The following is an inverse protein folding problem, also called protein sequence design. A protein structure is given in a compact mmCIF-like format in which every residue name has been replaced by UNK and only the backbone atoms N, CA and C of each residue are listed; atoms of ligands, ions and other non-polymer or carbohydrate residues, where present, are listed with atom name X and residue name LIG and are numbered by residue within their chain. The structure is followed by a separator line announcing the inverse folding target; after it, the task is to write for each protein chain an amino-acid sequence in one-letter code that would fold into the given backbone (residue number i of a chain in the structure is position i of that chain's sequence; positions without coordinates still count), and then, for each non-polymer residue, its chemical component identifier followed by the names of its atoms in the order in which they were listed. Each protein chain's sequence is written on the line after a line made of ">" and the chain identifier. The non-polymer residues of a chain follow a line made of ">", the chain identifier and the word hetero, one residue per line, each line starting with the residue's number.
data_IF_538614725845
#
_entry.id   IF_538614725845
#
_cell.length_a   1.000
_cell.length_b   1.000
_cell.length_c   1.000
_cell.angle_alpha   90.00
_cell.angle_beta   90.00
_cell.angle_gamma   90.00
#
_symmetry.space_group_name_H-M   'P 1'
#
loop_
_entity.id
_entity.type
_entity.pdbx_description
1 polymer ?
#
# COMPACT_ATOMS: atom_id res chain seq x y z
N UNK A 1 -26.07 -0.47 25.40
CA UNK A 1 -26.27 0.11 23.69
C UNK A 1 -24.93 -0.58 23.34
N UNK A 2 -25.68 -1.43 22.66
CA UNK A 2 -24.97 -2.53 21.99
C UNK A 2 -24.18 -1.82 20.84
N UNK A 3 -23.31 -1.75 20.22
CA UNK A 3 -22.57 -1.29 19.07
C UNK A 3 -22.75 -2.56 17.80
N UNK A 4 -23.53 -1.86 16.92
CA UNK A 4 -24.02 -3.21 15.55
C UNK A 4 -22.41 -2.93 15.14
N UNK A 5 -21.63 -4.27 15.17
CA UNK A 5 -20.91 -3.61 13.92
C UNK A 5 -21.18 -4.34 12.93
N UNK A 6 -20.86 -3.40 12.40
CA UNK A 6 -21.15 -3.51 10.61
C UNK A 6 -20.06 -4.33 10.00
N UNK A 7 -20.87 -5.54 9.71
CA UNK A 7 -19.61 -6.88 9.18
C UNK A 7 -19.98 -6.82 7.82
N UNK A 8 -19.11 -6.17 7.42
CA UNK A 8 -19.02 -5.89 6.06
C UNK A 8 -19.44 -7.01 5.18
N UNK A 9 -20.17 -7.49 4.18
CA UNK A 9 -20.12 -8.71 3.75
C UNK A 9 -19.60 -8.20 2.22
N UNK A 10 -18.42 -8.83 2.37
CA UNK A 10 -17.29 -8.80 1.14
C UNK A 10 -18.38 -9.94 0.03
N UNK A 11 -18.48 -9.46 -1.25
CA UNK A 11 -19.14 -10.49 -2.45
C UNK A 11 -18.31 -12.28 -1.98
N UNK A 12 -19.29 -12.51 -2.66
CA UNK A 12 -18.68 -14.43 -2.52
C UNK A 12 -17.61 -15.23 -3.11
N UNK A 13 -16.93 -14.21 -4.37
CA UNK A 13 -16.42 -14.43 -4.74
C UNK A 13 -14.73 -13.99 -4.71
N UNK A 14 -14.07 -13.17 -3.39
CA UNK A 14 -13.05 -12.22 -3.40
C UNK A 14 -12.66 -13.42 -2.20
N UNK A 15 -11.10 -13.39 -2.37
CA UNK A 15 -9.97 -13.93 -1.33
C UNK A 15 -10.29 -13.90 0.20
N UNK A 16 -10.62 -14.62 1.01
CA UNK A 16 -10.84 -13.57 2.47
C UNK A 16 -9.71 -13.54 2.80
N UNK A 17 -8.55 -14.29 2.66
CA UNK A 17 -7.16 -14.11 2.95
C UNK A 17 -6.52 -12.86 2.36
N UNK A 18 -7.18 -12.33 1.56
CA UNK A 18 -6.68 -11.50 0.62
C UNK A 18 -7.23 -9.98 1.36
N UNK A 19 -8.48 -10.15 1.77
CA UNK A 19 -9.19 -9.24 2.24
C UNK A 19 -8.91 -8.68 3.62
N UNK A 20 -9.04 -9.83 4.34
CA UNK A 20 -8.13 -9.70 5.95
C UNK A 20 -6.91 -9.20 5.62
N UNK A 21 -5.89 -9.67 4.80
CA UNK A 21 -4.53 -9.00 5.33
C UNK A 21 -4.46 -7.39 4.26
N UNK A 22 -5.75 -7.15 3.66
CA UNK A 22 -6.13 -5.51 3.44
C UNK A 22 -6.43 -4.95 4.22
N UNK A 23 -7.18 -5.42 5.30
CA UNK A 23 -7.74 -4.74 6.18
C UNK A 23 -6.90 -4.67 7.61
N UNK A 24 -6.40 -5.73 7.85
CA UNK A 24 -5.15 -5.22 8.94
C UNK A 24 -4.00 -4.83 8.74
N UNK A 25 -3.75 -4.58 6.91
CA UNK A 25 -2.15 -3.68 7.01
C UNK A 25 -2.27 -2.48 7.53
N UNK A 26 -2.79 -1.40 7.73
CA UNK A 26 -2.23 -0.47 8.12
C UNK A 26 -2.45 -0.14 9.48
N UNK A 27 -2.34 -1.09 10.79
CA UNK A 27 -2.02 -1.18 11.57
C UNK A 27 -1.02 -2.27 11.87
N UNK A 28 -0.48 -2.74 10.60
CA UNK A 28 1.18 -3.45 10.71
C UNK A 28 1.93 -2.59 10.02
N UNK A 29 1.55 -1.63 8.87
CA UNK A 29 2.21 -0.80 9.10
C UNK A 29 2.78 0.31 9.66
N UNK A 30 1.77 0.85 10.32
CA UNK A 30 2.07 1.70 11.50
C UNK A 30 2.79 0.92 12.72
N UNK A 31 2.41 -0.17 13.29
CA UNK A 31 3.48 -0.99 14.56
C UNK A 31 4.96 -1.06 13.81
N UNK A 32 5.34 -1.52 12.59
CA UNK A 32 6.47 -1.95 11.51
C UNK A 32 7.21 -0.59 11.86
N UNK A 33 6.33 0.80 11.40
CA UNK A 33 7.08 2.15 11.34
C UNK A 33 7.07 2.59 12.89
N UNK A 34 6.89 2.12 13.73
CA UNK A 34 7.21 2.54 15.14
C UNK A 34 7.86 1.78 15.73
N UNK A 35 8.50 0.77 15.18
CA UNK A 35 9.51 -0.24 15.83
C UNK A 35 10.61 0.38 15.34
N UNK A 36 10.65 1.24 14.26
CA UNK A 36 12.35 2.08 13.77
C UNK A 36 12.34 3.27 14.80
N UNK A 37 13.64 2.59 14.97
CA UNK A 37 13.89 4.03 16.22
C UNK A 37 14.39 5.16 15.57
N UNK A 38 13.05 6.54 16.21
CA UNK A 38 13.28 8.19 15.70
C UNK A 38 14.19 8.14 14.68
N UNK A 39 15.69 8.00 15.42
CA UNK A 39 16.76 8.14 14.93
C UNK A 39 17.20 8.21 13.63
N UNK A 40 16.46 6.73 13.23
CA UNK A 40 16.60 5.56 11.69
C UNK A 40 15.56 6.18 10.81
N UNK A 41 14.08 7.00 11.25
CA UNK A 41 13.18 7.08 10.16
C UNK A 41 14.01 7.46 8.80
N UNK A 42 14.80 7.91 9.34
CA UNK A 42 15.20 9.01 7.81
C UNK A 42 16.55 8.58 7.18
N UNK A 43 17.04 7.67 7.75
CA UNK A 43 18.18 7.05 8.30
C UNK A 43 18.41 5.88 6.26
N UNK A 44 19.28 6.31 5.55
CA UNK A 44 19.48 5.68 4.37
C UNK A 44 20.83 4.39 4.44
N UNK A 45 20.69 3.39 4.19
CA UNK A 45 21.70 2.37 4.71
C UNK A 45 22.54 2.67 3.08
N UNK A 46 23.61 2.26 3.55
CA UNK A 46 25.11 1.95 2.85
C UNK A 46 24.78 1.35 1.68
N UNK A 47 24.26 0.87 0.83
CA UNK A 47 23.30 -0.64 -0.01
C UNK A 47 21.70 -0.17 0.42
N UNK A 48 21.35 -0.87 -0.93
CA UNK A 48 20.10 -1.00 -1.49
C UNK A 48 19.83 -2.43 -1.48
N UNK A 49 20.85 -3.01 -2.08
CA UNK A 49 21.04 -3.98 -2.09
C UNK A 49 20.44 -5.70 -1.73
N UNK A 50 19.02 -6.01 -2.08
CA UNK A 50 18.41 -6.52 -1.65
C UNK A 50 16.66 -6.40 -0.88
N UNK A 51 16.98 -4.88 -1.16
CA UNK A 51 15.55 -4.43 -0.81
C UNK A 51 14.33 -5.41 -1.31
N UNK A 52 13.09 -5.35 -0.80
CA UNK A 52 12.34 -6.23 -1.33
C UNK A 52 11.19 -5.22 -1.76
N UNK A 53 11.22 -3.49 -1.42
CA UNK A 53 10.57 -2.64 -2.34
C UNK A 53 11.49 -1.75 -2.97
N UNK A 54 10.32 0.05 -3.21
CA UNK A 54 11.87 0.57 -3.45
C UNK A 54 12.52 0.97 -2.60
N UNK A 55 13.47 2.03 -3.17
CA UNK A 55 14.48 2.11 -1.94
C UNK A 55 14.30 3.37 -1.46
N UNK A 56 13.54 3.32 -0.36
CA UNK A 56 12.75 4.28 0.47
C UNK A 56 13.05 4.22 2.10
N UNK A 57 13.64 5.51 2.99
CA UNK A 57 13.80 5.42 4.02
C UNK A 57 12.17 5.10 4.54
N UNK A 58 12.35 4.54 5.93
CA UNK A 58 11.25 4.61 6.65
C UNK A 58 10.29 5.26 6.72
N UNK A 59 10.25 6.74 6.53
CA UNK A 59 9.29 7.87 6.40
C UNK A 59 8.67 7.91 5.25
N UNK A 60 9.38 8.12 3.53
CA UNK A 60 9.52 7.51 2.60
C UNK A 60 8.13 6.46 1.97
N UNK A 61 8.47 5.11 2.97
CA UNK A 61 7.19 4.16 2.82
C UNK A 61 6.48 4.07 2.92
N UNK A 62 6.04 5.23 3.95
CA UNK A 62 4.71 5.61 4.51
C UNK A 62 4.08 6.04 3.56
N UNK A 63 4.57 7.25 3.19
CA UNK A 63 3.81 8.27 2.04
C UNK A 63 3.73 7.71 1.04
N UNK A 64 4.79 6.75 0.26
CA UNK A 64 4.48 6.11 -0.84
C UNK A 64 3.11 5.03 -0.89
N UNK A 65 3.42 4.85 0.36
CA UNK A 65 2.27 3.55 0.26
C UNK A 65 0.78 4.42 0.36
N UNK A 66 0.36 5.58 1.43
CA UNK A 66 -0.44 6.32 1.37
C UNK A 66 -0.52 7.03 -0.41
N UNK A 67 0.12 7.72 -0.82
CA UNK A 67 0.25 7.96 -2.20
C UNK A 67 -0.65 7.16 -3.23
N UNK A 68 0.52 6.00 -3.54
CA UNK A 68 -0.11 4.91 -4.53
C UNK A 68 -1.61 4.36 -4.28
N UNK A 69 -2.08 4.34 -3.09
CA UNK A 69 -3.37 4.21 -2.40
C UNK A 69 -4.09 4.56 -2.90
N UNK A 70 -4.29 6.43 -3.18
CA UNK A 70 -4.81 7.42 -3.42
C UNK A 70 -5.14 7.81 -4.66
N UNK A 71 -4.07 7.94 -5.32
CA UNK A 71 -3.61 8.60 -6.60
C UNK A 71 -3.30 7.65 -7.60
N UNK A 72 -3.04 6.13 -7.10
CA UNK A 72 -2.90 4.78 -8.01
C UNK A 72 -4.27 4.10 -7.50
N UNK A 73 -4.45 3.16 -6.66
CA UNK A 73 -5.50 1.87 -6.85
C UNK A 73 -6.93 2.48 -7.14
N UNK A 74 -6.98 3.94 -6.06
CA UNK A 74 -8.60 4.71 -6.20
C UNK A 74 -8.66 4.83 -7.77
N UNK A 75 -7.80 5.40 -8.32
CA UNK A 75 -8.22 5.94 -9.59
C UNK A 75 -8.17 4.91 -10.61
N UNK A 76 -6.98 3.45 -10.15
CA UNK A 76 -7.18 2.53 -10.72
C UNK A 76 -8.82 1.70 -10.94
N UNK A 77 -9.27 1.48 -9.77
CA UNK A 77 -10.62 0.87 -9.22
C UNK A 77 -11.54 1.59 -10.33
N UNK A 78 -11.27 3.32 -10.01
CA UNK A 78 -12.63 3.82 -10.32
C UNK A 78 -13.11 3.70 -12.05
N UNK A 79 -11.21 3.68 -12.83
CA UNK A 79 -11.70 3.76 -13.89
C UNK A 79 -11.99 2.25 -14.77
N UNK A 80 -11.37 1.29 -14.03
CA UNK A 80 -11.69 0.03 -14.34
C UNK A 80 -13.52 -0.11 -14.41
N UNK A 81 -14.04 0.26 -13.22
CA UNK A 81 -15.42 0.47 -13.11
C UNK A 81 -16.06 1.37 -14.35
N UNK A 82 -15.67 1.89 -15.04
CA UNK A 82 -16.74 3.48 -15.43
C UNK A 82 -15.89 3.29 -16.88
N UNK A 83 -14.97 2.85 -16.85
CA UNK A 83 -14.40 2.54 -18.82
C UNK A 83 -14.71 1.19 -19.20
N UNK A 84 -14.19 1.13 -20.60
CA UNK A 84 -14.38 0.23 -20.76
C UNK A 84 -12.87 -0.41 -21.17
N UNK A 85 -11.96 -1.48 -20.63
CA UNK A 85 -10.78 -2.01 -20.63
C UNK A 85 -9.71 -0.73 -20.92
N UNK A 86 -9.66 0.05 -19.84
CA UNK A 86 -8.96 1.00 -19.75
C UNK A 86 -7.57 0.88 -19.91
N UNK A 87 -6.19 1.33 -20.04
CA UNK A 87 -4.53 1.15 -19.56
C UNK A 87 -4.70 1.96 -18.74
N UNK A 88 -4.66 1.52 -17.54
CA UNK A 88 -4.02 1.86 -16.31
C UNK A 88 -2.24 2.66 -16.27
N UNK A 89 -1.93 3.55 -15.66
CA UNK A 89 -0.81 4.00 -15.94
C UNK A 89 -0.45 3.60 -14.19
N UNK A 90 0.90 3.76 -14.80
CA UNK A 90 1.75 3.26 -13.65
C UNK A 90 2.54 4.11 -12.95
N UNK A 91 3.18 4.26 -11.53
CA UNK A 91 3.44 5.83 -10.94
C UNK A 91 5.18 5.93 -11.20
N UNK A 92 5.68 6.72 -11.60
CA UNK A 92 6.98 6.55 -10.97
C UNK A 92 7.51 7.37 -9.59
N UNK A 93 7.70 6.72 -8.68
CA UNK A 93 7.83 6.84 -7.32
C UNK A 93 8.68 7.56 -7.08
N UNK A 94 10.03 7.43 -7.48
CA UNK A 94 10.69 8.13 -7.15
C UNK A 94 10.65 9.53 -7.60
N UNK A 95 10.92 10.25 -8.87
CA UNK A 95 10.45 12.02 -8.94
C UNK A 95 9.32 12.11 -8.25
N UNK A 96 8.13 11.45 -7.86
CA UNK A 96 7.49 11.57 -7.07
C UNK A 96 7.30 12.28 -5.48
N UNK A 97 8.49 11.06 -4.69
CA UNK A 97 8.80 10.99 -4.04
C UNK A 97 9.33 12.23 -3.92
N UNK A 98 10.79 12.78 -4.53
CA UNK A 98 11.63 13.86 -4.61
C UNK A 98 10.71 15.19 -4.80
N UNK A 99 9.46 15.62 -5.54
CA UNK A 99 8.41 16.35 -5.27
C UNK A 99 7.89 16.76 -4.42
N UNK A 100 7.32 15.65 -3.63
CA UNK A 100 6.76 15.98 -2.57
C UNK A 100 7.55 16.18 -1.17
N UNK A 101 8.58 15.24 -1.70
CA UNK A 101 9.48 15.78 -0.38
C UNK A 101 9.42 14.82 0.99
N UNK A 102 9.06 13.80 0.26
CA UNK A 102 8.65 13.00 1.40
C UNK A 102 9.24 12.84 2.86
N UNK A 103 10.99 13.00 2.51
CA UNK A 103 11.77 12.82 3.71
C UNK A 103 11.20 14.09 5.08
N UNK A 104 10.36 14.83 4.42
CA UNK A 104 9.92 15.92 5.51
C UNK A 104 8.97 15.80 5.84
N UNK A 105 8.02 14.78 5.96
CA UNK A 105 6.39 14.40 5.68
C UNK A 105 6.07 14.28 7.61
N UNK A 106 4.78 14.77 7.75
CA UNK A 106 4.80 14.18 9.15
C UNK A 106 3.99 12.78 9.49
N UNK A 107 4.87 11.94 9.93
CA UNK A 107 4.50 10.54 9.58
C UNK A 107 2.74 10.14 10.38
N UNK A 108 2.81 11.02 11.65
CA UNK A 108 1.77 10.99 12.11
C UNK A 108 0.44 11.51 11.47
N UNK A 109 0.54 12.83 10.55
CA UNK A 109 -0.70 12.73 9.42
C UNK A 109 -0.82 11.83 8.16
N UNK A 110 0.61 11.19 7.50
CA UNK A 110 0.55 10.45 6.35
C UNK A 110 -0.57 9.00 6.85
N UNK A 111 0.11 8.48 8.24
CA UNK A 111 -0.68 7.40 8.66
C UNK A 111 -2.20 7.46 8.86
N UNK A 112 -2.50 8.75 9.27
CA UNK A 112 -3.68 9.30 9.37
C UNK A 112 -4.50 8.83 7.94
N UNK A 113 -3.98 9.86 7.35
CA UNK A 113 -4.23 10.09 6.10
C UNK A 113 -4.87 8.97 5.27
N UNK A 114 -3.55 7.47 5.85
CA UNK A 114 -3.58 6.11 4.83
C UNK A 114 -5.04 5.59 5.46
N UNK A 115 -5.16 5.64 6.86
CA UNK A 115 -6.11 4.49 7.06
C UNK A 115 -7.32 5.37 6.59
N UNK A 116 -7.88 6.31 6.44
CA UNK A 116 -8.74 7.20 5.47
C UNK A 116 -8.81 6.61 3.98
N UNK A 117 -7.84 6.44 3.36
CA UNK A 117 -7.52 5.81 2.03
C UNK A 117 -7.78 4.51 2.12
N UNK A 118 -7.46 3.61 3.29
CA UNK A 118 -7.50 2.19 3.70
C UNK A 118 -9.29 2.14 3.36
N UNK A 119 -9.68 2.65 4.54
CA UNK A 119 -11.18 2.55 4.58
C UNK A 119 -12.35 2.41 3.51
N UNK A 120 -11.94 3.73 2.60
CA UNK A 120 -12.79 4.06 1.14
C UNK A 120 -12.20 2.75 0.43
N UNK A 121 -10.96 2.73 0.37
CA UNK A 121 -10.43 0.93 -0.42
C UNK A 121 -11.42 -0.03 -0.14
N UNK A 122 -11.56 -0.60 1.34
CA UNK A 122 -12.30 -1.35 1.77
C UNK A 122 -14.01 -1.42 1.66
N UNK A 123 -14.18 -0.21 1.51
CA UNK A 123 -15.80 0.24 0.91
C UNK A 123 -16.15 0.03 -0.29
N UNK A 124 -14.84 0.26 -1.61
CA UNK A 124 -15.02 0.42 -2.55
C UNK A 124 -15.34 -1.53 -2.98
N UNK A 125 -14.21 -2.39 -2.23
CA UNK A 125 -14.07 -3.87 -2.79
C UNK A 125 -15.55 -4.45 -1.98
N UNK A 126 -15.92 -3.47 -1.17
CA UNK A 126 -17.32 -4.44 -0.54
C UNK A 126 -18.20 -4.56 -0.53
N UNK A 127 -18.30 -2.81 -2.38
CA UNK A 127 -19.24 -2.76 -2.55
C UNK A 127 -19.32 -3.76 -4.07
N UNK A 128 -18.09 -3.78 -4.67
CA UNK A 128 -18.37 -4.79 -5.43
C UNK A 128 -19.39 -5.83 -6.15
N UNK A 129 -19.84 -6.05 -7.04
CA UNK A 129 -20.67 -6.78 -7.55
C UNK A 129 -19.74 -8.46 -8.50
N UNK A 130 -20.79 -9.23 -8.32
CA UNK A 130 -20.02 -10.53 -9.19
C UNK A 130 -19.75 -10.09 -10.71
N UNK A 131 -20.35 -9.42 -11.05
CA UNK A 131 -19.83 -8.90 -12.49
C UNK A 131 -18.95 -7.95 -12.61
N UNK A 132 -18.55 -7.29 -11.95
CA UNK A 132 -17.48 -6.42 -11.50
C UNK A 132 -16.20 -6.99 -11.50
N UNK A 133 -16.43 -8.16 -10.79
CA UNK A 133 -14.87 -8.20 -10.35
C UNK A 133 -14.21 -9.01 -11.54
N UNK A 134 -14.85 -9.23 -12.96
CA UNK A 134 -14.25 -10.37 -13.90
C UNK A 134 -13.89 -8.41 -15.11
N UNK A 135 -14.21 -7.51 -14.78
CA UNK A 135 -14.08 -6.33 -15.54
C UNK A 135 -12.05 -5.86 -15.85
N UNK A 136 -12.36 -6.16 -16.61
CA UNK A 136 -10.94 -5.85 -17.80
C UNK A 136 -10.44 -4.66 -17.78
N UNK A 137 -8.78 -4.57 -17.63
CA UNK A 137 -7.87 -3.62 -17.74
C UNK A 137 -6.61 -4.08 -18.60
N UNK A 138 -5.79 -3.07 -18.79
CA UNK A 138 -4.58 -2.93 -19.42
C UNK A 138 -3.58 -2.45 -17.97
N UNK A 139 -2.35 -2.93 -16.89
CA UNK A 139 -2.31 -2.18 -16.12
C UNK A 139 -0.52 -1.73 -16.42
N UNK A 140 0.35 -0.89 -16.81
CA UNK A 140 1.44 -0.74 -17.51
C UNK A 140 2.30 -1.45 -16.32
N UNK A 141 3.07 -2.21 -17.29
CA UNK A 141 4.16 -2.59 -16.41
C UNK A 141 4.10 -4.44 -16.01
N UNK A 142 1.97 -4.67 -15.80
CA UNK A 142 1.81 -5.48 -15.63
C UNK A 142 0.94 -6.53 -16.84
N UNK A 143 0.29 -5.66 -17.71
CA UNK A 143 -0.42 -6.44 -18.59
C UNK A 143 -1.91 -6.50 -18.37
N UNK A 144 -2.27 -7.25 -19.14
CA UNK A 144 -3.54 -7.37 -18.47
C UNK A 144 -3.77 -7.90 -17.71
N UNK A 145 -5.52 -7.06 -17.36
CA UNK A 145 -5.67 -8.21 -15.50
C UNK A 145 -7.14 -8.07 -15.58
N UNK A 146 -7.89 -8.05 -14.27
CA UNK A 146 -9.06 -8.15 -13.98
C UNK A 146 -9.02 -7.03 -12.80
N UNK A 147 -9.93 -6.39 -12.31
CA UNK A 147 -10.38 -6.01 -11.32
C UNK A 147 -10.10 -6.83 -9.99
N UNK A 148 -10.52 -7.95 -9.98
CA UNK A 148 -10.00 -8.91 -8.79
C UNK A 148 -8.55 -9.39 -8.88
N UNK A 149 -7.94 -9.12 -10.30
CA UNK A 149 -6.09 -9.07 -9.90
C UNK A 149 -5.79 -7.72 -9.95
N UNK A 150 -5.92 -6.39 -9.44
CA UNK A 150 -5.93 -5.27 -8.83
C UNK A 150 -5.93 -5.46 -7.64
N UNK A 151 -6.69 -5.67 -6.66
CA UNK A 151 -7.09 -6.49 -5.76
C UNK A 151 -6.00 -6.79 -4.79
N UNK A 152 -5.89 -8.31 -5.57
CA UNK A 152 -4.71 -9.09 -5.14
C UNK A 152 -3.25 -8.37 -5.37
N UNK A 153 -2.89 -7.15 -6.31
CA UNK A 153 -1.75 -6.30 -7.08
C UNK A 153 -1.86 -5.47 -5.19
N UNK A 154 -2.64 -4.88 -4.78
CA UNK A 154 -2.82 -3.90 -4.32
C UNK A 154 -2.06 -5.17 -2.69
N UNK A 155 -2.87 -5.56 -2.19
CA UNK A 155 -2.11 -6.69 -1.06
C UNK A 155 -0.80 -6.95 -1.49
N UNK A 156 -0.24 -7.57 -2.41
CA UNK A 156 0.97 -7.98 -2.88
C UNK A 156 1.69 -6.72 -2.54
N UNK A 157 1.74 -5.21 -2.90
CA UNK A 157 2.21 -3.81 -2.81
C UNK A 157 2.14 -3.72 -1.46
N UNK A 158 0.84 -4.07 -0.20
CA UNK A 158 1.15 -3.66 1.16
C UNK A 158 2.46 -4.51 1.44
N UNK A 159 2.25 -5.66 0.71
CA UNK A 159 3.30 -6.73 1.55
C UNK A 159 5.02 -6.44 1.23
N UNK A 160 5.18 -6.25 0.45
CA UNK A 160 6.71 -5.21 -0.21
C UNK A 160 6.82 -4.42 0.72
N UNK A 161 6.08 -3.28 0.71
CA UNK A 161 6.33 -2.28 1.97
C UNK A 161 6.73 -2.94 3.51
N UNK A 162 5.86 -3.84 4.18
CA UNK A 162 6.18 -4.51 5.29
C UNK A 162 7.69 -5.09 5.30
N UNK A 163 7.80 -5.90 4.18
CA UNK A 163 8.94 -6.02 3.84
C UNK A 163 10.03 -5.24 4.11
N UNK A 164 10.18 -4.50 3.71
CA UNK A 164 10.59 -3.23 3.15
C UNK A 164 11.24 -2.77 4.35
N UNK A 165 10.19 -1.83 5.69
CA UNK A 165 9.88 -1.50 6.57
C UNK A 165 11.43 -3.13 7.79
N UNK A 166 10.77 -4.00 7.49
CA UNK A 166 11.62 -5.17 8.36
C UNK A 166 12.70 -5.39 8.05
N UNK A 167 13.25 -4.94 6.45
CA UNK A 167 14.53 -5.41 6.04
C UNK A 167 15.53 -3.91 6.78
N UNK A 168 14.72 -2.68 6.57
CA UNK A 168 15.21 -1.81 7.21
C UNK A 168 15.69 -1.74 8.32
N UNK A 169 15.25 -2.33 9.34
CA UNK A 169 15.22 -2.87 10.53
C UNK A 169 16.27 -3.96 10.58
N UNK A 170 16.43 -4.86 10.02
CA UNK A 170 17.33 -5.49 10.04
C UNK A 170 18.76 -4.85 9.43
N UNK A 171 18.82 -3.96 8.84
CA UNK A 171 19.64 -3.31 8.75
C UNK A 171 20.81 -2.26 9.46
N UNK A 172 19.85 -1.77 9.99
CA UNK A 172 19.93 -1.30 11.26
C UNK A 172 20.59 -1.68 12.08
N UNK A 173 19.83 -3.12 12.88
CA UNK A 173 20.41 -3.89 14.00
C UNK A 173 22.11 -4.37 13.03
N UNK A 174 22.19 -4.86 12.48
CA UNK A 174 22.93 -4.84 11.88
C UNK A 174 24.48 -3.92 11.73
N UNK A 175 23.85 -2.59 11.72
CA UNK A 175 24.76 -1.11 11.67
C UNK A 175 25.40 -1.22 13.13
N UNK A 176 24.88 -1.56 14.31
CA UNK A 176 24.75 -1.67 15.37
C UNK A 176 26.05 -2.16 15.66
N UNK A 177 26.17 -3.69 15.13
CA UNK A 177 27.31 -4.80 15.50
C UNK A 177 28.58 -4.05 15.02
N UNK A 178 28.79 -3.45 14.02
CA UNK A 178 29.96 -2.86 13.74
C UNK A 178 30.86 -2.33 13.82
N UNK A 179 30.30 -1.63 15.05
CA UNK A 179 31.31 -0.37 15.53
C UNK A 179 31.58 -1.23 16.93
#
# INVERSE_FOLDING_TARGET
>A
FYGASTIMRFGKNMNPTTLSALAAFPSQLEAHYAAIPPAFRHWTPPSWEGVPSEAFTAIEQLCHVRDIEIEGYHVRFRRTLQESHPTLASIDSEPLAAERNYGAADAAKVLADFRLARVQTMEIISSLSDAQLPRTAVFEGYGPLTMRSLIHYLCSHDQQHLAGLQWLAGKIDASTVAQ
#
